data_IF_102733733451
#
_entry.id   IF_102733733451
#
_cell.length_a   1.000
_cell.length_b   1.000
_cell.length_c   1.000
_cell.angle_alpha   90.00
_cell.angle_beta   90.00
_cell.angle_gamma   90.00
#
_symmetry.space_group_name_H-M   'P 1'
#
loop_
_entity.id
_entity.type
_entity.pdbx_description
1 polymer ?
#
# COMPACT_ATOMS: atom_id res chain seq x y z
N UNK A 1 24.85 -29.91 -14.91
CA UNK A 1 25.38 -28.76 -14.45
C UNK A 1 24.26 -27.63 -15.73
N UNK A 2 23.92 -27.85 -16.74
CA UNK A 2 22.88 -27.07 -17.80
C UNK A 2 21.41 -26.84 -16.76
N UNK A 3 20.92 -28.31 -16.52
CA UNK A 3 19.83 -28.62 -16.11
C UNK A 3 19.61 -28.14 -14.67
N UNK A 4 20.57 -27.93 -13.89
CA UNK A 4 20.19 -27.50 -12.65
C UNK A 4 20.11 -25.82 -12.51
N UNK A 5 21.08 -25.32 -13.30
CA UNK A 5 20.99 -24.32 -13.89
C UNK A 5 19.46 -23.30 -14.05
N UNK A 6 19.17 -24.36 -15.11
CA UNK A 6 18.11 -23.91 -15.78
C UNK A 6 16.33 -23.69 -14.99
N UNK A 7 17.04 -24.95 -13.81
CA UNK A 7 15.46 -24.79 -12.78
C UNK A 7 15.60 -23.95 -11.87
N UNK A 8 16.85 -23.50 -11.49
CA UNK A 8 17.14 -22.63 -10.32
C UNK A 8 16.99 -21.04 -11.47
N UNK A 9 16.63 -20.88 -12.37
CA UNK A 9 16.58 -19.71 -13.18
C UNK A 9 15.03 -19.30 -13.19
N UNK A 10 14.31 -20.68 -13.57
CA UNK A 10 13.07 -20.93 -13.44
C UNK A 10 12.09 -20.69 -12.35
N UNK A 11 12.73 -21.21 -11.12
CA UNK A 11 12.42 -20.87 -9.95
C UNK A 11 12.23 -19.37 -9.63
N UNK A 12 13.27 -18.87 -9.70
CA UNK A 12 13.75 -17.12 -10.12
C UNK A 12 13.10 -16.38 -10.12
N UNK A 13 12.63 -16.60 -11.87
CA UNK A 13 11.95 -15.80 -12.81
C UNK A 13 10.26 -16.11 -11.69
N UNK A 14 9.86 -17.49 -12.13
CA UNK A 14 8.59 -17.56 -10.96
C UNK A 14 8.22 -16.68 -10.11
N UNK A 15 9.23 -16.85 -9.28
CA UNK A 15 9.06 -16.43 -7.59
C UNK A 15 8.82 -14.81 -7.55
N UNK A 16 10.13 -14.17 -8.69
CA UNK A 16 9.95 -12.48 -9.17
C UNK A 16 8.39 -12.21 -9.63
N UNK A 17 8.29 -13.31 -10.52
CA UNK A 17 6.53 -13.11 -11.26
C UNK A 17 5.34 -13.02 -10.51
N UNK A 18 5.79 -13.64 -9.79
CA UNK A 18 4.64 -13.79 -8.16
C UNK A 18 4.27 -12.67 -8.29
N UNK A 19 5.58 -11.76 -7.45
CA UNK A 19 5.88 -10.42 -6.96
C UNK A 19 5.23 -9.21 -7.74
N UNK A 20 5.21 -9.45 -9.22
CA UNK A 20 5.13 -8.71 -9.98
C UNK A 20 3.32 -8.43 -10.94
N UNK A 21 2.71 -9.89 -10.57
CA UNK A 21 1.43 -10.03 -11.05
C UNK A 21 0.86 -9.40 -10.03
N UNK A 22 1.06 -9.59 -8.61
CA UNK A 22 -0.05 -8.83 -7.18
C UNK A 22 0.29 -7.35 -7.84
N UNK A 23 1.09 -6.83 -8.51
CA UNK A 23 1.25 -5.12 -8.58
C UNK A 23 0.71 -4.93 -9.67
N UNK A 24 0.81 -5.78 -10.71
CA UNK A 24 0.12 -5.19 -12.22
C UNK A 24 -1.17 -5.48 -12.53
N UNK A 25 -1.96 -6.21 -11.45
CA UNK A 25 -3.23 -6.41 -11.40
C UNK A 25 -4.29 -5.20 -10.73
N UNK A 26 -3.52 -4.47 -9.85
CA UNK A 26 -3.87 -3.19 -9.33
C UNK A 26 -3.24 -2.10 -10.14
N UNK A 27 -2.85 -2.01 -11.31
CA UNK A 27 -2.73 -0.91 -12.51
C UNK A 27 -4.36 -0.47 -13.31
N UNK A 28 -5.07 -1.36 -12.71
CA UNK A 28 -6.29 -0.80 -13.89
C UNK A 28 -7.39 -0.17 -12.81
N UNK A 29 -7.34 -0.42 -11.81
CA UNK A 29 -8.47 0.30 -10.59
C UNK A 29 -7.78 1.16 -9.47
N UNK A 30 -7.61 2.50 -9.13
CA UNK A 30 -7.47 3.11 -8.06
C UNK A 30 -8.03 1.96 -6.71
N UNK A 31 -6.94 1.50 -6.28
CA UNK A 31 -7.42 0.30 -5.22
C UNK A 31 -7.98 1.40 -4.19
N UNK A 32 -9.39 1.07 -4.05
CA UNK A 32 -9.84 1.06 -2.83
C UNK A 32 -9.75 0.59 -1.30
N UNK A 33 -8.97 1.30 -0.96
CA UNK A 33 -8.33 0.79 0.90
C UNK A 33 -10.05 1.23 1.96
N UNK A 34 -9.17 0.33 3.28
CA UNK A 34 -10.00 0.76 3.71
C UNK A 34 -10.12 1.99 4.50
N UNK A 35 -11.11 2.94 5.32
CA UNK A 35 -10.79 4.65 6.05
C UNK A 35 -9.44 3.94 7.11
N UNK A 36 -9.22 2.75 7.78
CA UNK A 36 -8.51 2.47 8.73
C UNK A 36 -7.10 2.40 7.79
N UNK A 37 -6.98 1.34 7.07
CA UNK A 37 -5.73 1.57 6.09
C UNK A 37 -5.39 2.64 5.77
N UNK A 38 -6.04 3.60 5.18
CA UNK A 38 -5.51 4.76 4.75
C UNK A 38 -5.10 5.80 5.88
N UNK A 39 -5.81 5.80 6.78
CA UNK A 39 -4.97 6.48 8.15
C UNK A 39 -3.32 6.48 8.79
N UNK A 40 -3.24 4.69 8.25
CA UNK A 40 -2.27 4.07 9.10
C UNK A 40 -1.44 4.40 7.61
N UNK A 41 -1.57 4.80 6.99
CA UNK A 41 -0.79 5.43 5.50
C UNK A 41 -0.21 7.02 6.14
N UNK A 42 -1.18 7.79 6.22
CA UNK A 42 -1.08 9.28 6.38
C UNK A 42 0.14 9.02 7.57
N UNK A 43 -0.23 8.13 8.41
CA UNK A 43 0.57 8.09 9.84
C UNK A 43 2.18 8.02 9.17
N UNK A 44 1.86 6.30 8.43
CA UNK A 44 3.89 6.22 8.37
C UNK A 44 4.17 6.78 7.28
N UNK A 45 3.58 7.87 6.57
CA UNK A 45 4.15 8.70 5.55
C UNK A 45 4.89 9.54 6.47
N UNK A 46 4.07 10.30 7.38
CA UNK A 46 4.59 11.48 8.71
C UNK A 46 5.56 11.13 8.91
N UNK A 47 5.39 10.32 9.61
CA UNK A 47 6.66 9.17 10.33
C UNK A 47 8.08 9.16 9.42
N UNK A 48 7.70 8.82 7.83
CA UNK A 48 8.75 8.92 7.33
C UNK A 48 9.23 10.37 6.44
N UNK A 49 8.61 11.49 7.29
CA UNK A 49 8.70 12.73 6.53
C UNK A 49 9.74 13.43 8.30
N UNK A 50 9.73 12.45 9.03
CA UNK A 50 10.17 12.81 10.38
C UNK A 50 9.58 13.79 11.44
N UNK A 51 7.68 13.32 10.93
CA UNK A 51 7.16 14.13 12.07
C UNK A 51 7.19 12.67 13.41
N UNK A 52 6.91 13.46 14.66
CA UNK A 52 6.84 13.17 15.76
C UNK A 52 5.48 11.57 15.96
N UNK A 53 5.79 10.83 16.49
CA UNK A 53 4.43 9.97 16.63
C UNK A 53 3.30 10.43 17.47
N UNK A 54 3.66 11.40 17.95
CA UNK A 54 2.28 12.34 18.27
C UNK A 54 1.42 12.75 17.23
N UNK A 55 2.21 13.78 16.46
CA UNK A 55 2.22 14.54 15.15
C UNK A 55 1.65 13.52 13.95
N UNK A 56 2.47 12.30 13.55
CA UNK A 56 1.94 11.74 12.91
C UNK A 56 0.59 11.06 13.31
N UNK A 57 0.17 10.15 14.55
CA UNK A 57 -0.81 9.47 15.16
C UNK A 57 -2.62 10.75 14.53
N UNK A 58 -2.04 12.19 15.32
CA UNK A 58 -2.94 13.08 15.03
C UNK A 58 -3.45 13.17 13.15
N UNK A 59 -2.32 12.90 12.75
CA UNK A 59 -2.30 13.67 11.06
C UNK A 59 -3.49 12.04 10.22
N UNK A 60 -2.84 10.75 11.01
CA UNK A 60 -3.65 9.53 10.82
C UNK A 60 -5.21 9.31 11.42
N UNK A 61 -5.11 9.95 12.38
CA UNK A 61 -7.00 10.33 12.92
C UNK A 61 -7.76 11.13 12.25
N UNK A 62 -6.91 12.20 12.16
CA UNK A 62 -7.76 13.40 10.88
C UNK A 62 -7.87 12.67 9.40
N UNK A 63 -7.55 12.28 9.28
CA UNK A 63 -7.89 11.64 8.09
C UNK A 63 -8.80 10.30 8.22
N UNK A 64 -8.98 9.50 9.24
CA UNK A 64 -10.08 8.64 9.30
C UNK A 64 -11.06 9.35 9.36
N UNK A 65 -11.22 10.05 10.57
CA UNK A 65 -12.45 11.27 10.86
C UNK A 65 -12.77 11.65 10.08
N UNK A 66 -12.53 12.06 8.88
CA UNK A 66 -12.54 12.42 7.66
C UNK A 66 -13.70 11.45 6.81
N UNK A 67 -12.22 10.81 6.35
CA UNK A 67 -12.77 9.50 5.62
C UNK A 67 -14.23 8.89 5.99
N UNK A 68 -14.52 8.59 7.28
CA UNK A 68 -15.51 7.86 7.67
C UNK A 68 -16.55 9.01 7.70
N UNK A 69 -16.55 10.36 7.95
CA UNK A 69 -18.13 11.38 7.73
C UNK A 69 -18.09 11.60 6.21
N UNK A 70 -17.05 11.44 5.39
CA UNK A 70 -17.26 11.98 3.75
C UNK A 70 -17.71 10.51 3.13
N UNK A 71 -17.48 9.36 3.54
CA UNK A 71 -17.56 8.25 3.27
C UNK A 71 -16.43 7.54 2.17
N UNK A 72 -15.66 8.80 1.83
CA UNK A 72 -14.36 8.65 1.07
C UNK A 72 -13.01 9.58 1.11
N UNK A 73 -12.19 9.43 1.56
CA UNK A 73 -11.24 10.05 1.32
C UNK A 73 -10.07 9.60 0.13
N UNK A 74 -9.07 10.50 -0.15
CA UNK A 74 -7.82 10.16 -0.86
C UNK A 74 -6.30 10.38 -0.09
N UNK A 75 -5.58 9.11 -0.36
CA UNK A 75 -3.75 8.80 -0.05
C UNK A 75 -3.64 8.27 -1.10
N UNK A 76 -2.51 8.97 -1.43
CA UNK A 76 -0.95 8.81 -2.47
C UNK A 76 -2.53 8.63 -3.91
N UNK A 77 -2.00 7.25 -4.55
CA UNK A 77 -3.33 7.06 -5.58
C UNK A 77 -4.30 5.82 -5.39
N UNK A 78 -4.39 5.96 -3.87
CA UNK A 78 -5.38 5.22 -3.36
C UNK A 78 -6.72 5.95 -2.97
N UNK A 79 -7.69 5.32 -2.78
CA UNK A 79 -9.30 6.22 -2.49
C UNK A 79 -9.43 4.67 -1.26
N UNK A 80 -9.57 5.77 -0.08
CA UNK A 80 -9.96 4.99 1.18
C UNK A 80 -11.88 5.40 0.96
N UNK A 81 -12.66 4.05 1.18
CA UNK A 81 -13.57 4.04 1.33
C UNK A 81 -13.62 2.94 2.60
N UNK A 82 -15.28 3.08 3.59
CA UNK A 82 -15.63 1.74 4.34
C UNK A 82 -16.85 1.46 3.57
#
# INVERSE_FOLDING_TARGET
MRRVFNVAVLMLLAYFTVGRALTHAQAGEAGSITCERGAEMVRTNALTKGFSDAASSGQGQNFLSSCLVTGEARVDNLVARD
#
